data_IF_820651280246
#
_entry.id   IF_820651280246
#
_cell.length_a   1.000
_cell.length_b   1.000
_cell.length_c   1.000
_cell.angle_alpha   90.00
_cell.angle_beta   90.00
_cell.angle_gamma   90.00
#
_symmetry.space_group_name_H-M   'P 1'
#
loop_
_entity.id
_entity.type
_entity.pdbx_description
1 polymer ?
#
# COMPACT_ATOMS: atom_id res chain seq x y z
N UNK A 1 -30.08 -25.40 -45.37
CA UNK A 1 -29.79 -26.26 -44.10
C UNK A 1 -28.73 -26.14 -43.80
N UNK A 2 -28.35 -25.15 -42.37
CA UNK A 2 -27.20 -24.43 -42.09
C UNK A 2 -26.71 -25.04 -40.78
N UNK A 3 -25.98 -25.33 -40.78
CA UNK A 3 -25.16 -26.16 -39.71
C UNK A 3 -24.56 -25.52 -39.16
N UNK A 4 -24.99 -25.19 -37.35
CA UNK A 4 -24.45 -24.35 -35.98
C UNK A 4 -23.37 -25.57 -35.70
N UNK A 5 -22.02 -25.59 -35.85
CA UNK A 5 -20.80 -26.05 -34.84
C UNK A 5 -20.77 -24.55 -33.28
N UNK A 6 -21.18 -25.49 -32.26
CA UNK A 6 -20.90 -25.39 -31.40
C UNK A 6 -19.49 -26.16 -30.28
N UNK A 7 -18.33 -25.16 -30.52
CA UNK A 7 -17.42 -26.02 -29.63
C UNK A 7 -17.67 -25.45 -28.14
N UNK A 8 -17.43 -26.04 -27.33
CA UNK A 8 -17.44 -26.19 -26.01
C UNK A 8 -15.43 -25.69 -25.66
N UNK A 9 -15.51 -25.16 -25.17
CA UNK A 9 -14.06 -25.01 -24.19
C UNK A 9 -14.29 -25.67 -23.45
N UNK A 10 -13.03 -26.56 -22.14
CA UNK A 10 -13.12 -27.20 -21.32
C UNK A 10 -12.09 -26.72 -20.94
N UNK A 11 -12.34 -26.19 -19.37
CA UNK A 11 -11.37 -25.19 -18.42
C UNK A 11 -10.50 -26.99 -17.43
N UNK A 12 -9.62 -26.77 -17.63
CA UNK A 12 -8.34 -27.92 -17.09
C UNK A 12 -8.25 -27.17 -15.89
N UNK A 13 -8.71 -28.04 -14.66
CA UNK A 13 -8.17 -27.59 -13.34
C UNK A 13 -6.74 -28.73 -12.78
N UNK A 14 -5.73 -27.70 -12.59
CA UNK A 14 -4.75 -28.85 -12.50
C UNK A 14 -4.62 -28.29 -10.68
N UNK A 15 -4.50 -28.94 -9.94
CA UNK A 15 -4.52 -29.74 -8.54
C UNK A 15 -2.69 -29.80 -8.19
N UNK A 16 -2.27 -28.68 -7.40
CA UNK A 16 -1.16 -28.97 -6.98
C UNK A 16 -0.88 -29.22 -5.36
N UNK A 17 -1.16 -30.20 -5.31
CA UNK A 17 -0.89 -29.91 -3.64
C UNK A 17 0.77 -29.82 -3.01
N UNK A 18 0.80 -29.01 -2.32
CA UNK A 18 2.18 -28.39 -1.70
C UNK A 18 2.10 -29.20 -0.37
N UNK A 19 2.79 -30.28 0.26
CA UNK A 19 3.44 -30.72 1.70
C UNK A 19 3.76 -29.76 2.56
N UNK A 20 3.48 -28.75 3.37
CA UNK A 20 4.27 -28.54 4.14
C UNK A 20 5.00 -29.41 5.21
N UNK A 21 6.37 -29.38 5.59
CA UNK A 21 7.01 -30.10 6.32
C UNK A 21 8.07 -28.72 7.38
N UNK A 22 7.80 -28.77 8.20
CA UNK A 22 8.37 -28.57 9.25
C UNK A 22 10.33 -28.34 9.33
N UNK A 23 11.01 -27.32 9.37
CA UNK A 23 12.19 -27.52 9.10
C UNK A 23 12.88 -27.33 10.83
N UNK A 24 13.36 -27.57 11.65
CA UNK A 24 14.11 -27.97 12.78
C UNK A 24 15.34 -26.80 12.56
N UNK A 25 15.44 -26.44 14.09
CA UNK A 25 16.29 -25.11 14.16
C UNK A 25 17.82 -26.26 14.48
N UNK A 26 18.72 -25.92 13.82
CA UNK A 26 20.07 -26.97 14.31
C UNK A 26 21.18 -25.46 14.14
N UNK A 27 21.28 -25.28 16.35
CA UNK A 27 22.21 -24.37 16.49
C UNK A 27 23.44 -24.94 16.04
N UNK A 28 24.43 -24.14 15.58
CA UNK A 28 25.72 -24.42 15.50
C UNK A 28 26.76 -23.41 16.54
N UNK A 29 27.45 -24.09 17.50
CA UNK A 29 28.51 -23.23 18.31
C UNK A 29 29.54 -23.06 17.62
N UNK A 30 29.83 -21.73 17.71
CA UNK A 30 31.07 -21.71 17.30
C UNK A 30 32.05 -21.85 18.11
N UNK A 31 33.32 -22.42 17.69
CA UNK A 31 34.58 -22.91 18.33
C UNK A 31 35.37 -21.44 18.15
N UNK A 32 36.09 -21.01 19.20
CA UNK A 32 36.90 -19.59 19.39
C UNK A 32 38.40 -20.29 18.88
N UNK A 33 39.00 -19.84 18.00
CA UNK A 33 40.38 -19.99 17.83
C UNK A 33 41.06 -18.95 18.32
N UNK A 34 42.41 -19.27 19.16
CA UNK A 34 43.05 -18.51 19.63
C UNK A 34 44.24 -18.04 18.47
N UNK A 35 44.76 -17.30 18.45
CA UNK A 35 45.69 -16.55 17.98
C UNK A 35 47.00 -15.85 19.04
N UNK A 36 48.36 -16.13 18.65
CA UNK A 36 48.87 -16.21 19.43
C UNK A 36 49.77 -14.81 19.20
N UNK A 37 50.64 -13.87 20.02
CA UNK A 37 50.64 -12.50 20.03
C UNK A 37 51.93 -12.25 18.78
N UNK A 38 52.03 -11.44 17.95
CA UNK A 38 52.76 -10.52 17.30
C UNK A 38 53.35 -9.42 17.85
N UNK A 39 54.76 -9.11 18.23
CA UNK A 39 55.30 -8.00 18.70
C UNK A 39 55.45 -6.64 17.67
N UNK A 40 54.16 -5.83 18.00
CA UNK A 40 54.23 -4.63 17.37
C UNK A 40 54.96 -3.38 18.34
N UNK A 41 55.83 -2.88 17.45
CA UNK A 41 56.62 -1.39 18.26
C UNK A 41 54.89 -0.30 18.40
N UNK A 42 55.60 0.41 19.79
CA UNK A 42 54.31 1.29 20.24
C UNK A 42 54.87 3.07 19.95
N UNK A 43 54.14 3.48 18.98
CA UNK A 43 54.16 4.00 19.03
C UNK A 43 53.35 5.52 20.12
N UNK A 44 53.65 6.45 20.63
CA UNK A 44 52.96 7.15 21.81
C UNK A 44 51.53 7.91 21.31
N UNK A 45 50.78 7.89 21.82
CA UNK A 45 48.99 8.09 21.78
C UNK A 45 49.09 9.76 21.62
N UNK A 46 48.26 10.08 20.42
CA UNK A 46 48.00 11.11 20.49
C UNK A 46 47.34 11.91 21.16
N UNK A 47 47.85 13.10 21.79
CA UNK A 47 46.86 14.10 22.92
C UNK A 47 45.26 13.93 22.85
N UNK A 48 44.44 13.81 23.53
CA UNK A 48 43.28 14.32 23.40
C UNK A 48 43.07 15.60 23.09
N UNK A 49 41.92 15.66 22.22
CA UNK A 49 41.62 17.14 21.15
C UNK A 49 40.53 17.70 22.47
N UNK A 50 40.90 18.86 23.43
CA UNK A 50 39.86 19.26 23.66
C UNK A 50 37.68 19.37 23.38
N UNK A 51 37.22 18.84 24.20
CA UNK A 51 35.99 18.86 23.71
C UNK A 51 35.59 20.00 22.33
N UNK A 52 34.38 19.59 21.98
CA UNK A 52 34.32 20.73 21.28
C UNK A 52 32.89 21.39 22.05
N UNK A 53 32.12 22.90 21.81
CA UNK A 53 31.38 23.06 22.87
C UNK A 53 30.30 22.39 22.52
N UNK A 54 28.76 22.39 22.75
CA UNK A 54 27.73 21.60 22.57
C UNK A 54 26.80 23.19 21.51
N UNK A 55 26.90 22.25 19.98
CA UNK A 55 25.94 22.95 19.19
C UNK A 55 24.85 22.79 19.95
N UNK A 56 24.62 23.83 20.36
CA UNK A 56 22.82 23.92 20.78
C UNK A 56 22.12 23.56 19.18
N UNK A 57 21.08 22.82 19.79
CA UNK A 57 19.97 22.24 18.75
C UNK A 57 19.32 23.70 18.33
N UNK A 58 19.46 24.31 17.34
CA UNK A 58 18.38 24.75 16.67
C UNK A 58 17.59 24.15 16.29
N UNK A 59 16.01 24.66 17.10
CA UNK A 59 14.80 24.16 16.84
C UNK A 59 14.43 23.77 15.19
N UNK A 60 14.26 22.58 15.58
CA UNK A 60 13.46 21.85 14.08
C UNK A 60 12.22 22.99 14.31
N UNK A 61 11.92 23.97 12.93
CA UNK A 61 11.27 24.74 12.36
C UNK A 61 9.95 23.73 12.84
N UNK A 62 9.07 24.60 13.47
CA UNK A 62 7.42 23.58 13.46
C UNK A 62 6.80 23.47 12.34
N UNK A 63 6.56 22.77 11.43
CA UNK A 63 5.44 22.71 10.50
C UNK A 63 4.29 23.25 10.34
N UNK A 64 3.53 24.22 10.39
CA UNK A 64 2.37 24.44 10.87
C UNK A 64 1.71 23.35 10.82
N UNK A 65 0.87 23.35 11.65
CA UNK A 65 0.37 21.98 12.08
C UNK A 65 -1.00 21.96 11.13
N UNK A 66 -1.14 21.01 10.25
CA UNK A 66 -2.64 20.99 9.26
C UNK A 66 -3.80 20.90 10.07
N UNK A 67 -4.79 21.47 9.52
CA UNK A 67 -6.43 21.80 10.21
C UNK A 67 -6.80 20.74 9.88
N UNK A 68 -6.86 19.21 10.37
CA UNK A 68 -7.44 18.20 10.08
C UNK A 68 -8.91 18.62 10.26
N UNK A 69 -9.87 19.35 10.41
CA UNK A 69 -10.99 19.73 10.25
C UNK A 69 -11.04 20.32 8.85
N UNK A 70 -10.04 20.56 8.17
CA UNK A 70 -10.31 21.63 6.68
C UNK A 70 -10.66 20.63 5.82
N UNK A 71 -11.12 19.59 5.41
CA UNK A 71 -11.61 18.78 4.49
C UNK A 71 -12.75 17.44 5.23
N UNK A 72 -13.71 16.97 4.80
CA UNK A 72 -14.59 15.95 5.37
C UNK A 72 -14.09 14.84 5.04
N UNK A 73 -14.44 14.23 6.01
CA UNK A 73 -13.95 12.58 6.39
C UNK A 73 -15.34 11.93 6.05
N UNK A 74 -16.24 12.59 5.49
CA UNK A 74 -17.70 11.85 5.23
C UNK A 74 -18.48 11.94 4.11
N UNK A 75 -17.98 13.12 3.49
CA UNK A 75 -18.29 13.67 2.03
C UNK A 75 -17.27 12.66 0.94
N UNK A 76 -18.21 11.95 0.03
CA UNK A 76 -17.40 11.27 -0.66
C UNK A 76 -16.38 12.14 -1.93
N UNK A 77 -17.29 13.42 -2.16
CA UNK A 77 -16.37 14.18 -3.47
C UNK A 77 -15.01 14.68 -2.24
N UNK A 78 -14.37 14.68 -0.64
CA UNK A 78 -13.76 15.16 -0.18
C UNK A 78 -12.58 14.27 -1.02
N UNK A 79 -11.25 15.01 -0.96
CA UNK A 79 -9.88 14.17 -0.55
C UNK A 79 -9.83 13.24 0.48
N UNK A 80 -10.31 13.38 1.78
CA UNK A 80 -9.91 13.34 2.78
C UNK A 80 -11.21 12.20 3.02
N UNK A 81 -12.14 12.01 2.49
CA UNK A 81 -13.19 10.58 2.69
C UNK A 81 -12.75 9.80 3.01
N UNK A 82 -13.34 9.00 4.38
CA UNK A 82 -12.72 7.69 4.67
C UNK A 82 -13.44 6.61 4.69
N UNK A 83 -12.91 5.79 3.83
CA UNK A 83 -13.93 4.74 3.42
C UNK A 83 -13.42 3.16 4.12
N UNK A 84 -14.02 2.34 4.70
CA UNK A 84 -13.51 1.42 5.48
C UNK A 84 -14.77 0.06 5.95
N UNK A 85 -14.55 -0.36 6.18
CA UNK A 85 -15.77 -1.75 6.77
C UNK A 85 -16.34 -1.27 7.50
N UNK A 86 -16.49 -0.10 8.08
CA UNK A 86 -17.46 0.75 9.07
C UNK A 86 -18.18 1.98 8.53
N UNK A 87 -17.53 2.44 7.30
CA UNK A 87 -17.60 3.52 6.91
C UNK A 87 -17.77 3.60 5.50
N UNK A 88 -19.11 2.89 4.57
CA UNK A 88 -19.27 3.10 3.41
C UNK A 88 -19.22 4.55 2.56
N UNK A 89 -19.01 4.44 1.44
CA UNK A 89 -19.27 5.33 0.22
C UNK A 89 -21.11 5.96 0.21
N UNK A 90 -21.28 7.48 0.46
CA UNK A 90 -22.47 7.51 0.62
C UNK A 90 -22.82 8.80 -0.09
N UNK A 91 -23.61 9.18 -0.65
CA UNK A 91 -24.46 7.20 -1.38
C UNK A 91 -23.68 6.56 -2.29
N UNK A 92 -24.28 5.26 -1.74
CA UNK A 92 -23.79 3.85 -2.73
C UNK A 92 -23.71 4.09 -3.84
N UNK A 93 -24.05 5.12 -4.76
CA UNK A 93 -24.25 4.89 -6.37
C UNK A 93 -23.11 6.26 -6.66
N UNK A 94 -22.64 7.05 -5.29
CA UNK A 94 -21.73 8.09 -5.71
C UNK A 94 -20.49 7.51 -6.64
N UNK A 95 -20.48 8.28 -8.13
CA UNK A 95 -19.39 7.91 -8.76
C UNK A 95 -18.81 9.76 -9.11
N UNK A 96 -17.38 9.89 -8.83
CA UNK A 96 -16.85 11.24 -9.20
C UNK A 96 -17.05 11.79 -10.28
N UNK A 97 -17.24 13.05 -10.58
CA UNK A 97 -17.61 13.38 -11.66
C UNK A 97 -16.44 14.38 -12.56
N UNK A 98 -15.36 14.13 -11.79
CA UNK A 98 -14.16 14.59 -12.34
C UNK A 98 -13.18 13.52 -12.51
N UNK A 99 -13.57 12.48 -13.13
CA UNK A 99 -12.51 11.43 -13.64
C UNK A 99 -11.86 11.60 -14.81
N UNK A 100 -10.42 11.23 -15.02
CA UNK A 100 -9.96 11.52 -15.64
C UNK A 100 -9.20 9.92 -15.95
N UNK A 101 -8.27 9.92 -17.45
CA UNK A 101 -7.99 8.93 -17.93
C UNK A 101 -6.27 8.90 -17.52
N UNK A 102 -6.01 7.59 -16.80
CA UNK A 102 -4.43 6.90 -16.38
C UNK A 102 -4.01 5.89 -16.99
N UNK A 103 -3.72 5.53 -17.93
CA UNK A 103 -3.22 4.60 -18.67
C UNK A 103 -4.56 4.11 -19.04
N UNK A 104 -5.48 3.03 -19.12
CA UNK A 104 -6.28 2.43 -18.86
C UNK A 104 -7.20 2.41 -18.04
N UNK A 105 -6.82 3.17 -16.66
CA UNK A 105 -7.83 3.25 -16.05
C UNK A 105 -8.17 5.02 -15.93
N UNK A 106 -8.92 4.99 -14.93
CA UNK A 106 -9.33 6.25 -14.49
C UNK A 106 -9.24 6.95 -13.38
N UNK A 107 -9.03 7.99 -12.75
CA UNK A 107 -8.51 8.70 -11.17
C UNK A 107 -9.31 10.11 -10.91
N UNK A 108 -9.96 10.64 -9.71
CA UNK A 108 -9.79 11.79 -9.80
C UNK A 108 -9.01 12.40 -10.38
N UNK A 109 -9.21 13.87 -11.03
CA UNK A 109 -8.40 14.70 -11.78
C UNK A 109 -7.41 15.42 -10.25
N UNK A 110 -7.78 15.60 -9.02
CA UNK A 110 -6.51 15.62 -7.84
C UNK A 110 -5.46 14.25 -8.10
N UNK A 111 -5.80 13.64 -8.46
CA UNK A 111 -4.74 12.25 -8.57
C UNK A 111 -3.82 12.32 -9.47
N UNK A 112 -4.11 12.83 -10.44
CA UNK A 112 -3.74 12.30 -12.00
C UNK A 112 -2.36 13.20 -12.06
N UNK A 113 -2.37 14.45 -11.32
CA UNK A 113 -0.38 15.11 -11.73
C UNK A 113 0.45 14.14 -10.68
N UNK A 114 0.24 13.78 -9.30
CA UNK A 114 0.74 13.35 -8.51
C UNK A 114 1.31 12.15 -9.18
N UNK A 115 0.14 10.86 -9.66
CA UNK A 115 0.32 9.63 -10.05
C UNK A 115 1.39 9.85 -11.05
N UNK A 116 1.03 10.64 -12.28
CA UNK A 116 2.24 10.59 -13.70
C UNK A 116 3.56 10.77 -12.95
N UNK A 117 3.84 11.98 -12.04
CA UNK A 117 4.84 11.82 -11.48
C UNK A 117 5.32 11.08 -10.47
N UNK A 118 4.83 10.62 -9.62
CA UNK A 118 4.87 9.47 -9.15
C UNK A 118 5.73 8.16 -10.54
N UNK A 119 4.97 7.69 -11.07
CA UNK A 119 5.22 6.58 -12.12
C UNK A 119 6.52 7.47 -12.85
N UNK A 120 6.98 8.49 -13.49
CA UNK A 120 7.82 9.05 -13.68
C UNK A 120 9.29 8.76 -13.38
N UNK A 121 8.97 9.32 -11.60
CA UNK A 121 10.01 9.11 -10.69
C UNK A 121 10.69 7.32 -10.08
N UNK A 122 9.67 6.72 -10.60
CA UNK A 122 9.88 5.12 -10.16
C UNK A 122 10.40 5.17 -11.70
N UNK A 123 10.37 5.19 -12.93
CA UNK A 123 10.74 4.77 -14.04
C UNK A 123 12.38 5.41 -14.21
N UNK A 124 12.55 6.54 -13.65
CA UNK A 124 13.84 7.22 -13.55
C UNK A 124 14.63 6.45 -12.71
N UNK A 125 14.36 6.16 -11.65
CA UNK A 125 14.73 5.01 -10.54
C UNK A 125 15.05 3.20 -11.25
N UNK A 126 15.18 3.68 -12.44
CA UNK A 126 15.14 1.79 -13.12
C UNK A 126 13.84 1.15 -13.11
N UNK A 127 13.10 1.67 -11.95
CA UNK A 127 11.30 0.88 -11.26
C UNK A 127 10.19 1.25 -12.51
N UNK A 128 9.82 -0.09 -13.33
CA UNK A 128 8.91 0.28 -14.27
C UNK A 128 7.52 -0.08 -13.30
N UNK A 129 6.85 0.67 -13.21
CA UNK A 129 5.59 1.08 -11.96
C UNK A 129 4.48 1.01 -13.95
N UNK A 130 3.06 0.20 -13.55
CA UNK A 130 1.89 0.34 -14.02
C UNK A 130 1.22 0.24 -13.03
N UNK A 131 -0.30 1.33 -13.45
CA UNK A 131 -1.19 1.12 -13.31
C UNK A 131 -2.36 -0.07 -13.91
N UNK A 132 -2.50 -1.10 -12.36
CA UNK A 132 -3.53 -2.15 -12.89
C UNK A 132 -4.97 -2.00 -11.94
N UNK A 133 -5.36 -0.49 -11.67
CA UNK A 133 -6.78 -0.93 -11.30
C UNK A 133 -6.99 1.03 -10.83
N UNK A 134 -8.11 1.47 -11.08
CA UNK A 134 -8.20 3.09 -10.62
C UNK A 134 -9.66 3.03 -9.91
N UNK A 135 -10.56 3.85 -10.41
CA UNK A 135 -11.82 3.71 -10.00
C UNK A 135 -12.65 2.84 -10.39
N UNK A 136 -13.52 2.17 -9.58
CA UNK A 136 -14.67 1.30 -9.52
C UNK A 136 -15.96 1.59 -8.97
N UNK A 137 -17.21 1.44 -10.09
CA UNK A 137 -17.95 1.91 -9.24
C UNK A 137 -18.97 0.60 -8.43
N UNK A 138 -20.01 1.25 -7.72
CA UNK A 138 -20.17 0.08 -6.88
C UNK A 138 -21.01 -1.19 -7.48
N UNK A 139 -21.44 -0.92 -8.99
CA UNK A 139 -21.84 -1.92 -9.54
C UNK A 139 -20.54 -3.03 -9.72
N UNK A 140 -19.61 -2.27 -9.99
CA UNK A 140 -18.64 -3.54 -10.49
C UNK A 140 -17.56 -3.79 -9.55
N UNK A 141 -17.63 -3.52 -7.88
CA UNK A 141 -17.37 -3.59 -6.93
C UNK A 141 -17.94 -5.14 -6.62
N UNK A 142 -19.45 -4.76 -6.86
CA UNK A 142 -20.41 -6.13 -6.52
C UNK A 142 -19.97 -6.83 -7.38
N UNK A 143 -19.44 -7.23 -8.50
CA UNK A 143 -19.52 -7.87 -9.43
C UNK A 143 -18.12 -8.73 -8.67
N UNK A 144 -16.86 -8.14 -8.38
CA UNK A 144 -16.03 -8.72 -7.91
C UNK A 144 -16.27 -9.22 -6.68
N UNK A 145 -16.61 -8.25 -5.83
CA UNK A 145 -16.98 -9.35 -4.58
C UNK A 145 -18.36 -10.10 -4.36
N UNK A 146 -18.82 -10.83 -5.33
CA UNK A 146 -19.45 -11.77 -5.83
C UNK A 146 -19.26 -12.95 -6.00
N UNK A 147 -18.03 -12.46 -7.21
CA UNK A 147 -17.42 -13.51 -8.11
C UNK A 147 -15.77 -14.07 -6.36
N UNK A 148 -15.64 -13.40 -5.86
CA UNK A 148 -14.92 -13.93 -4.69
C UNK A 148 -15.15 -14.61 -3.70
N UNK A 149 -16.95 -14.14 -3.37
CA UNK A 149 -18.13 -15.14 -2.46
C UNK A 149 -17.50 -16.32 -3.12
N UNK A 150 -18.50 -16.82 -4.61
CA UNK A 150 -18.60 -17.59 -5.00
C UNK A 150 -17.26 -18.90 -4.97
N UNK A 151 -15.90 -18.13 -5.28
CA UNK A 151 -14.80 -18.64 -5.29
C UNK A 151 -13.97 -19.37 -3.95
N UNK A 152 -14.68 -18.31 -2.57
CA UNK A 152 -14.05 -18.55 -1.12
C UNK A 152 -14.56 -18.34 -0.31
N UNK A 153 -15.75 -18.52 -0.37
CA UNK A 153 -16.90 -17.77 0.44
C UNK A 153 -16.83 -16.65 1.15
N UNK A 154 -17.49 -16.07 1.84
CA UNK A 154 -17.75 -14.96 2.51
C UNK A 154 -16.75 -14.76 3.46
N UNK A 155 -16.07 -15.26 4.23
CA UNK A 155 -15.43 -14.79 5.72
C UNK A 155 -13.60 -14.96 4.67
N UNK A 156 -13.14 -15.17 4.22
CA UNK A 156 -12.39 -15.43 2.90
C UNK A 156 -12.24 -14.02 2.21
N UNK A 157 -13.38 -13.76 1.56
CA UNK A 157 -13.72 -12.99 0.73
C UNK A 157 -13.60 -11.10 0.91
N UNK A 158 -14.35 -11.33 2.41
CA UNK A 158 -14.22 -10.07 3.38
C UNK A 158 -12.54 -9.65 3.76
N UNK A 159 -12.18 -10.59 3.41
CA UNK A 159 -10.52 -10.07 3.97
C UNK A 159 -9.90 -9.54 2.90
N UNK A 160 -9.90 -9.91 1.98
CA UNK A 160 -9.48 -9.73 0.44
C UNK A 160 -9.99 -8.84 -0.53
N UNK A 161 -11.20 -8.34 0.05
CA UNK A 161 -11.92 -7.87 -1.11
C UNK A 161 -12.82 -6.88 0.00
N UNK A 162 -13.47 -5.94 -0.80
CA UNK A 162 -14.11 -4.87 0.33
C UNK A 162 -15.79 -5.18 -0.19
N UNK A 163 -16.85 -4.88 0.54
CA UNK A 163 -18.18 -5.29 0.44
C UNK A 163 -18.25 -4.10 -0.54
N UNK A 164 -19.27 -3.90 -1.50
CA UNK A 164 -19.35 -2.76 -2.52
C UNK A 164 -20.27 -1.71 -1.38
N UNK A 165 -19.62 -0.36 -2.03
CA UNK A 165 -19.88 0.79 -1.66
C UNK A 165 -18.74 0.95 -0.38
N UNK A 166 -17.50 -0.37 0.08
CA UNK A 166 -16.85 -0.19 1.30
C UNK A 166 -15.78 0.24 0.58
N UNK A 167 -15.31 0.13 -0.69
CA UNK A 167 -14.14 0.46 -1.52
C UNK A 167 -13.77 1.37 -1.97
N UNK A 168 -11.85 1.99 -1.24
CA UNK A 168 -11.89 3.27 -1.72
C UNK A 168 -11.63 3.85 -2.85
N UNK A 169 -11.53 2.37 -3.79
CA UNK A 169 -11.33 2.68 -5.17
C UNK A 169 -12.60 3.01 -5.64
N UNK A 170 -14.24 3.36 -5.33
CA UNK A 170 -15.07 3.88 -5.72
C UNK A 170 -15.08 5.30 -5.56
N UNK A 171 -14.42 5.89 -4.33
CA UNK A 171 -13.79 6.98 -4.63
C UNK A 171 -13.06 7.63 -5.85
N UNK A 172 -12.83 6.65 -6.36
CA UNK A 172 -11.49 7.48 -7.40
C UNK A 172 -9.88 7.67 -7.38
N UNK A 173 -9.77 7.72 -5.75
CA UNK A 173 -8.63 8.45 -4.95
C UNK A 173 -7.91 7.28 -4.71
N UNK A 174 -8.24 6.08 -4.88
CA UNK A 174 -7.21 4.50 -5.13
C UNK A 174 -6.70 4.34 -6.82
N UNK A 175 -5.52 3.69 -6.17
CA UNK A 175 -5.04 3.35 -7.30
C UNK A 175 -4.05 1.58 -7.11
N UNK A 176 -3.91 0.62 -7.68
CA UNK A 176 -3.39 -0.81 -7.79
C UNK A 176 -2.13 -0.43 -9.00
N UNK A 177 -1.01 -0.55 -8.08
CA UNK A 177 0.01 -0.54 -8.88
C UNK A 177 0.51 -1.90 -9.49
N UNK A 178 1.15 -2.11 -10.29
CA UNK A 178 2.44 -3.65 -10.46
C UNK A 178 3.01 -3.08 -11.25
N UNK A 179 4.36 -4.26 -11.30
CA UNK A 179 5.42 -4.12 -12.10
C UNK A 179 4.98 -4.27 -13.57
N UNK A 180 5.62 -3.79 -14.53
CA UNK A 180 5.21 -4.46 -15.84
C UNK A 180 6.47 -4.52 -16.40
N UNK A 181 7.38 -4.93 -15.69
CA UNK A 181 8.83 -6.13 -16.24
C UNK A 181 8.35 -7.24 -15.53
N UNK A 182 7.64 -7.40 -14.30
CA UNK A 182 7.67 -8.53 -14.13
C UNK A 182 6.37 -8.60 -12.87
N UNK A 183 5.15 -9.08 -13.51
CA UNK A 183 3.74 -9.08 -13.08
C UNK A 183 3.66 -10.35 -12.20
N UNK A 184 4.69 -10.68 -12.12
CA UNK A 184 4.24 -12.51 -11.60
C UNK A 184 3.88 -12.48 -9.77
N UNK A 185 4.24 -11.13 -9.56
CA UNK A 185 3.85 -10.77 -7.51
C UNK A 185 2.86 -9.91 -7.73
N UNK A 186 2.02 -9.56 -9.08
CA UNK A 186 0.64 -8.42 -9.02
C UNK A 186 -0.42 -8.63 -8.52
N UNK A 187 -1.19 -8.55 -6.98
CA UNK A 187 -1.75 -8.43 -6.05
C UNK A 187 -1.66 -9.82 -5.45
N UNK A 188 -0.30 -10.09 -5.20
CA UNK A 188 0.18 -11.05 -4.49
C UNK A 188 0.67 -10.36 -3.33
N UNK A 189 0.92 -11.10 -1.91
CA UNK A 189 1.70 -10.74 -0.85
C UNK A 189 3.06 -10.18 -1.23
N UNK A 190 3.32 -10.95 -1.87
CA UNK A 190 5.29 -11.13 -2.58
C UNK A 190 5.39 -9.45 -3.39
N UNK A 191 4.44 -8.69 -3.58
CA UNK A 191 4.92 -7.34 -4.50
C UNK A 191 5.35 -6.54 -3.44
N UNK A 192 4.99 -6.55 -1.85
CA UNK A 192 5.73 -5.84 -0.90
C UNK A 192 7.68 -5.64 -0.85
N UNK A 193 8.26 -6.68 -1.91
CA UNK A 193 9.58 -7.18 -1.44
C UNK A 193 10.21 -7.35 -2.69
N UNK A 194 9.31 -7.07 -4.18
CA UNK A 194 9.74 -6.63 -5.37
C UNK A 194 11.04 -5.02 -5.29
N UNK A 195 11.28 -4.89 -6.35
CA UNK A 195 11.90 -3.54 -6.87
C UNK A 195 11.27 -2.71 -6.23
N UNK A 196 9.37 -3.21 -7.50
CA UNK A 196 8.31 -2.23 -7.59
C UNK A 196 7.40 -1.80 -6.06
N UNK A 197 7.62 -2.62 -5.16
CA UNK A 197 6.58 -2.64 -3.87
C UNK A 197 7.87 -2.02 -2.78
N UNK A 198 9.18 -2.13 -2.94
CA UNK A 198 9.97 -1.68 -2.31
C UNK A 198 9.77 -0.10 -2.73
N UNK A 199 10.50 -0.27 -3.82
CA UNK A 199 10.33 1.84 -4.18
C UNK A 199 8.95 2.26 -3.73
N UNK A 200 7.99 1.85 -4.15
CA UNK A 200 6.51 1.75 -3.74
C UNK A 200 6.46 2.40 -2.10
N UNK A 201 7.17 1.50 -1.53
CA UNK A 201 6.62 1.65 0.07
C UNK A 201 7.94 2.93 0.47
N UNK A 202 8.89 3.03 0.13
CA UNK A 202 9.56 4.09 0.28
C UNK A 202 9.58 5.68 -0.38
N UNK A 203 8.39 5.23 -1.70
CA UNK A 203 8.40 7.11 -2.30
C UNK A 203 6.63 7.22 -2.23
N UNK A 204 5.90 6.39 -2.41
CA UNK A 204 4.60 6.70 -2.81
C UNK A 204 3.47 7.88 -2.07
N UNK A 205 4.29 8.04 -0.70
CA UNK A 205 3.86 9.48 0.43
C UNK A 205 4.81 10.57 0.05
N UNK A 206 5.23 11.02 -0.69
CA UNK A 206 6.40 11.55 -1.56
C UNK A 206 5.32 12.61 -2.31
N UNK A 207 4.26 11.76 -3.16
CA UNK A 207 3.26 12.38 -4.24
C UNK A 207 2.04 12.46 -3.58
N UNK A 208 1.74 12.23 -2.50
CA UNK A 208 0.44 12.25 -1.83
C UNK A 208 -0.12 10.93 -1.38
N UNK A 209 0.31 9.68 -2.04
CA UNK A 209 -0.12 8.21 -1.31
C UNK A 209 0.15 7.16 -0.62
N UNK A 210 -0.59 6.97 0.17
CA UNK A 210 -0.12 5.79 1.37
C UNK A 210 -0.29 4.58 0.85
N UNK A 211 0.26 3.69 0.81
CA UNK A 211 0.33 2.68 1.01
C UNK A 211 -0.56 2.04 2.49
N UNK A 212 -2.10 1.60 1.43
CA UNK A 212 -3.21 1.80 2.63
C UNK A 212 -3.01 0.75 3.65
N UNK A 213 -2.77 -0.09 3.02
CA UNK A 213 -2.95 -1.42 4.16
C UNK A 213 -1.53 -2.55 3.95
N UNK A 214 -0.73 -2.14 5.31
CA UNK A 214 0.09 -2.72 5.71
C UNK A 214 -0.20 -3.69 6.70
N UNK A 215 1.00 -4.90 6.54
CA UNK A 215 1.17 -6.03 7.86
C UNK A 215 0.74 -5.08 9.16
N UNK A 216 1.72 -3.57 9.12
CA UNK A 216 1.63 -3.14 10.60
C UNK A 216 -0.19 -2.96 11.01
N UNK A 217 -0.47 -2.06 9.88
CA UNK A 217 -2.04 -1.47 10.02
C UNK A 217 -3.27 -2.40 10.24
N UNK A 218 -3.35 -3.56 9.53
CA UNK A 218 -3.77 -4.60 9.48
C UNK A 218 -5.40 -4.63 10.37
N UNK A 219 -4.99 -4.63 11.94
CA UNK A 219 -5.73 -4.60 12.94
C UNK A 219 -6.59 -2.93 12.95
N UNK A 220 -6.56 -1.96 12.26
CA UNK A 220 -6.89 -0.94 12.08
C UNK A 220 -7.87 -0.44 11.18
N UNK A 221 -7.29 -1.04 10.07
CA UNK A 221 -7.91 -0.77 8.42
C UNK A 221 -8.52 -2.08 8.16
N UNK A 222 -8.72 -3.47 9.31
CA UNK A 222 -9.40 -4.57 8.62
C UNK A 222 -9.05 -5.03 7.48
N UNK A 223 -7.83 -4.44 6.95
CA UNK A 223 -7.85 -5.45 5.16
C UNK A 223 -5.90 -6.23 5.68
N UNK A 224 -6.41 -7.45 4.67
CA UNK A 224 -5.04 -7.84 4.22
C UNK A 224 -3.92 -7.05 3.91
N UNK A 225 -2.63 -7.33 4.13
CA UNK A 225 -1.74 -6.55 3.29
C UNK A 225 -1.52 -6.44 1.95
N UNK A 226 -1.86 -5.38 1.57
CA UNK A 226 -1.49 -5.14 -0.09
C UNK A 226 -0.47 -4.06 -0.37
N UNK A 227 0.51 -4.39 -0.82
CA UNK A 227 1.81 -3.24 -0.93
C UNK A 227 1.56 -2.78 -2.27
N UNK A 228 0.56 -3.20 -3.12
CA UNK A 228 0.04 -2.61 -4.14
C UNK A 228 -0.80 -1.47 -4.07
N UNK A 229 -1.55 -1.50 -2.79
CA UNK A 229 -3.18 -0.66 -3.13
C UNK A 229 -2.19 0.91 -2.39
N UNK A 230 -2.85 1.70 -2.99
CA UNK A 230 -2.12 2.79 -2.75
C UNK A 230 -3.38 3.75 -2.80
N UNK A 231 -3.58 4.60 -2.23
CA UNK A 231 -4.67 5.44 -1.63
C UNK A 231 -3.79 7.07 -1.43
N UNK A 232 -4.76 8.04 -2.02
CA UNK A 232 -4.30 9.52 -2.16
C UNK A 232 -4.68 10.55 -1.05
N UNK A 233 -4.10 11.09 -0.90
CA UNK A 233 -4.38 12.15 -0.01
C UNK A 233 -4.17 13.47 0.12
N UNK A 234 -3.24 13.52 -1.18
CA UNK A 234 -2.72 14.66 -0.73
C UNK A 234 -1.26 14.86 -0.44
N UNK A 235 -0.24 15.48 -0.94
CA UNK A 235 1.00 16.19 -0.30
C UNK A 235 1.12 16.30 1.08
N UNK A 236 -0.20 16.74 1.61
CA UNK A 236 0.00 18.02 3.08
C UNK A 236 0.07 16.95 3.71
N UNK A 237 -1.30 15.81 3.46
CA UNK A 237 -1.63 14.95 5.13
C UNK A 237 -0.52 14.17 4.51
N UNK A 238 -0.14 13.37 3.64
CA UNK A 238 1.04 12.61 3.31
C UNK A 238 1.84 12.95 4.60
N UNK A 239 2.48 14.25 4.50
CA UNK A 239 3.33 14.82 4.69
C UNK A 239 3.60 14.71 6.20
N UNK A 240 2.05 15.21 6.92
CA UNK A 240 2.02 15.33 8.56
C UNK A 240 1.60 14.21 8.79
N UNK A 241 1.16 13.04 8.56
CA UNK A 241 1.08 11.82 8.47
C UNK A 241 2.63 10.90 9.12
N UNK A 242 3.38 11.45 7.95
CA UNK A 242 4.74 10.78 7.69
C UNK A 242 5.14 11.49 9.12
N UNK A 243 5.70 13.00 9.35
CA UNK A 243 6.16 13.54 10.20
C UNK A 243 5.82 13.03 11.50
N UNK A 244 4.36 12.29 12.06
CA UNK A 244 3.47 12.09 13.19
C UNK A 244 3.25 10.72 13.58
N UNK A 245 4.59 9.84 12.40
CA UNK A 245 4.56 8.30 12.29
C UNK A 245 3.12 7.81 12.50
N UNK A 246 1.93 8.34 11.66
CA UNK A 246 0.76 7.94 11.73
C UNK A 246 0.49 7.45 10.55
N UNK A 247 -0.04 5.96 10.27
CA UNK A 247 -0.08 4.77 9.24
C UNK A 247 -1.50 4.92 8.43
N UNK A 248 -2.71 5.38 9.00
CA UNK A 248 -3.51 5.08 8.97
C UNK A 248 -4.63 6.15 9.32
N UNK A 249 -5.58 6.98 8.04
CA UNK A 249 -6.55 7.72 8.05
C UNK A 249 -7.56 7.77 9.27
N UNK A 250 -7.96 6.10 9.69
CA UNK A 250 -8.60 5.86 10.61
C UNK A 250 -7.62 6.43 12.40
N UNK A 251 -6.22 6.17 12.44
CA UNK A 251 -5.63 6.89 13.21
C UNK A 251 -5.69 8.64 13.67
N UNK A 252 -5.43 8.96 11.91
CA UNK A 252 -5.46 10.47 12.06
C UNK A 252 -6.48 11.05 12.49
N UNK A 253 -7.83 10.72 11.56
CA UNK A 253 -8.98 11.47 11.87
C UNK A 253 -9.63 10.94 13.14
N UNK A 254 -9.09 10.06 13.93
CA UNK A 254 -9.91 9.28 15.44
C UNK A 254 -11.06 8.68 14.88
N UNK A 255 -11.09 7.92 13.68
CA UNK A 255 -12.07 7.34 13.33
C UNK A 255 -12.30 5.91 13.16
N UNK A 256 -13.37 4.78 13.46
CA UNK A 256 -13.46 3.55 13.53
C UNK A 256 -12.93 2.69 12.60
N UNK A 257 -12.41 1.83 12.55
CA UNK A 257 -12.04 1.00 11.53
C UNK A 257 -12.24 -0.47 11.94
N UNK A 258 -11.35 -1.48 11.74
CA UNK A 258 -11.25 -3.22 12.42
C UNK A 258 -12.01 -3.82 11.31
N UNK A 259 -11.99 -5.15 11.45
CA UNK A 259 -12.18 -6.52 10.37
C UNK A 259 -13.51 -6.77 10.27
N UNK A 260 -14.47 -6.15 10.74
CA UNK A 260 -15.60 -6.50 11.33
C UNK A 260 -16.63 -5.16 10.49
N UNK A 261 -17.19 -5.61 9.85
CA UNK A 261 -18.51 -5.11 9.07
C UNK A 261 -19.54 -4.75 10.21
N UNK A 262 -20.38 -3.90 10.79
CA UNK A 262 -21.44 -3.18 11.07
C UNK A 262 -22.61 -3.92 10.85
#
# INVERSE_FOLDING_TARGET
MTTVVVVAGVLGVLAGGAVLRPWAVTGTTSRAVAVAPTTGTSSPPPTPAAPAPPVTATPTPLVPAIDLAGQSTEDPSSTWVVVNKSRPVAPLDFEPADLVGLGDERVRTVVHDDAVAMLAAASTAGVQLTVLSGFRSYASQREIFDSMVGHHGVAEAEQVSARPGHSEHQTGLAVDVGDLTDPSCDFLPCFATTPAGLWVAAHAQDFGFLVRYTPENSAVTGYAAEGWHLRYVGRELAGHMRSAGLTTLEETFGLPGGPVYP
#
